data_IF_278378033193
#
_entry.id   IF_278378033193
#
_cell.length_a   1.000
_cell.length_b   1.000
_cell.length_c   1.000
_cell.angle_alpha   90.00
_cell.angle_beta   90.00
_cell.angle_gamma   90.00
#
_symmetry.space_group_name_H-M   'P 1'
#
loop_
_entity.id
_entity.type
_entity.pdbx_description
1 polymer ?
#
# COMPACT_ATOMS: atom_id res chain seq x y z
N UNK A 1 -44.95 63.65 -6.96
CA UNK A 1 -43.36 62.91 -6.32
C UNK A 1 -43.66 62.23 -5.83
N UNK A 2 -43.87 60.62 -6.61
CA UNK A 2 -43.87 59.41 -5.82
C UNK A 2 -43.38 58.66 -6.76
N UNK A 3 -41.49 58.55 -7.26
CA UNK A 3 -40.71 57.52 -8.29
C UNK A 3 -39.78 57.10 -7.83
N UNK A 4 -39.20 58.30 -6.67
CA UNK A 4 -37.86 58.26 -5.82
C UNK A 4 -38.32 56.81 -5.40
N UNK A 5 -39.27 57.01 -4.54
CA UNK A 5 -39.52 55.79 -3.79
C UNK A 5 -39.04 53.99 -4.51
N UNK A 6 -39.94 54.00 -5.93
CA UNK A 6 -39.85 52.78 -6.10
C UNK A 6 -37.99 52.48 -6.83
N UNK A 7 -37.44 53.35 -6.80
CA UNK A 7 -36.00 53.10 -7.48
C UNK A 7 -35.38 52.77 -6.04
N UNK A 8 -35.52 53.28 -5.09
CA UNK A 8 -34.62 52.86 -4.20
C UNK A 8 -34.71 51.54 -3.68
N UNK A 9 -36.49 50.93 -3.33
CA UNK A 9 -36.59 49.87 -3.33
C UNK A 9 -36.15 48.67 -4.32
N UNK A 10 -35.91 49.18 -5.58
CA UNK A 10 -35.23 48.40 -6.59
C UNK A 10 -34.21 48.30 -6.79
N UNK A 11 -33.05 48.61 -5.73
CA UNK A 11 -31.56 48.98 -6.11
C UNK A 11 -31.70 48.49 -4.65
N UNK A 12 -32.37 48.15 -3.84
CA UNK A 12 -31.93 47.74 -2.59
C UNK A 12 -32.20 46.18 -3.05
N UNK A 13 -33.22 45.77 -3.47
CA UNK A 13 -33.68 43.97 -3.58
C UNK A 13 -32.45 43.82 -4.56
N UNK A 14 -32.61 44.42 -5.99
CA UNK A 14 -31.51 44.05 -6.83
C UNK A 14 -30.00 43.76 -5.84
N UNK A 15 -29.34 44.60 -5.21
CA UNK A 15 -28.01 44.68 -4.19
C UNK A 15 -28.27 43.21 -3.39
N UNK A 16 -29.05 42.97 -2.88
CA UNK A 16 -29.55 42.16 -2.37
C UNK A 16 -29.37 40.67 -2.80
N UNK A 17 -30.06 40.55 -3.98
CA UNK A 17 -29.95 39.18 -4.72
C UNK A 17 -28.12 38.65 -5.62
N UNK A 18 -27.91 40.58 -5.84
CA UNK A 18 -26.23 40.74 -6.11
C UNK A 18 -25.88 39.90 -4.89
N UNK A 19 -25.38 40.29 -3.78
CA UNK A 19 -24.65 39.95 -2.44
C UNK A 19 -25.00 38.33 -2.34
N UNK A 20 -26.39 37.78 -2.41
CA UNK A 20 -26.42 36.15 -2.23
C UNK A 20 -25.52 35.62 -3.31
N UNK A 21 -25.88 35.85 -4.21
CA UNK A 21 -24.87 35.17 -5.52
C UNK A 21 -24.00 35.56 -5.07
N UNK A 22 -23.41 36.79 -4.74
CA UNK A 22 -21.36 36.69 -4.76
C UNK A 22 -21.43 35.65 -3.68
N UNK A 23 -22.17 35.75 -3.10
CA UNK A 23 -21.32 34.63 -1.51
C UNK A 23 -21.68 33.13 -1.90
N UNK A 24 -22.68 32.87 -2.84
CA UNK A 24 -22.36 31.32 -2.99
C UNK A 24 -21.39 31.21 -4.00
N UNK A 25 -21.28 32.35 -4.86
CA UNK A 25 -19.46 32.01 -5.76
C UNK A 25 -18.53 31.79 -4.50
N UNK A 26 -18.17 32.84 -3.30
CA UNK A 26 -17.27 32.51 -2.26
C UNK A 26 -16.97 31.44 -1.66
N UNK A 27 -18.66 30.77 -1.42
CA UNK A 27 -18.44 29.18 -1.17
C UNK A 27 -17.94 28.34 -2.24
N UNK A 28 -17.91 28.50 -2.80
CA UNK A 28 -18.06 27.40 -3.96
C UNK A 28 -16.35 27.38 -4.01
N UNK A 29 -16.02 28.62 -4.29
CA UNK A 29 -14.15 28.92 -4.35
C UNK A 29 -13.40 28.15 -3.04
N UNK A 30 -14.29 28.54 -2.11
CA UNK A 30 -14.00 27.76 -0.82
C UNK A 30 -13.81 26.88 -1.08
N UNK A 31 -15.28 25.89 -1.06
CA UNK A 31 -14.63 24.77 -0.83
C UNK A 31 -13.87 23.79 -1.75
N UNK A 32 -13.82 24.21 -3.24
CA UNK A 32 -12.97 23.78 -4.12
C UNK A 32 -11.51 23.95 -3.80
N UNK A 33 -11.00 25.22 -3.23
CA UNK A 33 -9.95 24.98 -2.83
C UNK A 33 -8.95 23.99 -1.51
N UNK A 34 -10.21 24.23 -0.19
CA UNK A 34 -10.27 23.34 0.36
C UNK A 34 -9.66 22.21 0.52
N UNK A 35 -10.66 21.12 -1.07
CA UNK A 35 -10.23 20.26 -1.23
C UNK A 35 -8.87 20.03 -2.19
N UNK A 36 -8.51 20.68 -2.61
CA UNK A 36 -7.27 20.64 -3.59
C UNK A 36 -6.55 21.02 -2.55
N UNK A 37 -6.39 21.62 -1.53
CA UNK A 37 -5.08 21.59 -0.54
C UNK A 37 -5.57 20.13 0.60
N UNK A 38 -6.54 19.53 0.72
CA UNK A 38 -6.59 18.76 1.35
C UNK A 38 -5.97 17.23 0.55
N UNK A 39 -6.01 16.90 -0.71
CA UNK A 39 -5.76 16.35 -1.44
C UNK A 39 -4.12 16.59 -1.88
N UNK A 40 -3.48 17.90 -2.01
CA UNK A 40 -1.91 18.25 -1.99
C UNK A 40 -1.58 17.59 -0.15
N UNK A 41 -2.07 17.98 0.43
CA UNK A 41 -1.73 17.25 2.21
C UNK A 41 -1.28 15.90 1.99
N UNK A 42 -2.39 15.02 1.33
CA UNK A 42 -2.18 13.61 1.36
C UNK A 42 -1.06 13.27 0.64
N UNK A 43 -0.90 13.95 -0.62
CA UNK A 43 -0.24 13.46 -1.45
C UNK A 43 1.44 13.80 -0.96
N UNK A 44 1.79 14.74 -0.61
CA UNK A 44 3.08 15.28 0.15
C UNK A 44 3.07 14.24 1.58
N UNK A 45 2.27 13.55 1.92
CA UNK A 45 2.15 13.01 3.38
C UNK A 45 2.79 11.25 2.68
N UNK A 46 2.07 11.26 1.87
CA UNK A 46 2.37 10.03 0.70
C UNK A 46 3.83 9.79 0.58
N UNK A 47 4.05 10.60 -0.56
CA UNK A 47 5.72 10.60 -0.54
C UNK A 47 6.02 10.38 0.53
N UNK A 48 6.20 11.22 1.31
CA UNK A 48 6.83 11.47 2.30
C UNK A 48 6.74 10.11 2.93
N UNK A 49 5.80 9.37 3.48
CA UNK A 49 6.09 7.79 3.67
C UNK A 49 6.57 6.67 2.40
N UNK A 50 6.51 7.02 1.38
CA UNK A 50 7.07 6.21 0.36
C UNK A 50 8.37 6.51 0.15
N UNK A 51 8.88 7.48 0.61
CA UNK A 51 10.55 7.92 0.63
C UNK A 51 11.46 7.07 1.54
N UNK A 52 10.98 6.59 2.40
CA UNK A 52 11.40 5.38 3.53
C UNK A 52 11.27 4.42 3.09
N UNK A 53 11.60 3.80 1.55
CA UNK A 53 11.58 2.50 0.47
C UNK A 53 12.64 1.90 1.32
N UNK A 54 12.91 0.68 1.12
CA UNK A 54 14.37 -0.27 1.29
C UNK A 54 15.25 0.20 0.04
N UNK A 55 16.35 0.66 0.31
CA UNK A 55 16.90 0.89 -0.76
C UNK A 55 17.61 -0.30 -1.40
N UNK A 56 18.00 -0.86 -0.63
CA UNK A 56 18.76 -2.35 -0.81
C UNK A 56 17.88 -3.16 -1.43
N UNK A 57 16.37 -3.54 -1.82
CA UNK A 57 15.86 -4.36 -2.01
C UNK A 57 14.62 -3.97 -3.44
N UNK A 58 15.35 -2.66 -3.15
CA UNK A 58 15.01 -1.83 -4.89
C UNK A 58 16.24 -1.81 -5.55
N UNK A 59 17.99 -1.64 -5.18
CA UNK A 59 18.64 -1.92 -6.22
C UNK A 59 18.99 -2.95 -6.32
N UNK A 60 19.26 -4.47 -5.46
CA UNK A 60 19.39 -5.53 -5.92
C UNK A 60 18.07 -6.16 -6.38
N UNK A 61 17.02 -6.24 -6.06
CA UNK A 61 15.57 -7.22 -6.32
C UNK A 61 14.64 -6.36 -6.91
N UNK A 62 15.07 -5.70 -7.76
CA UNK A 62 13.96 -4.54 -8.30
C UNK A 62 12.58 -4.47 -7.32
N UNK A 63 12.66 -4.44 -6.28
CA UNK A 63 11.05 -5.07 -5.49
C UNK A 63 10.91 -3.82 -4.79
N UNK A 64 9.63 -2.75 -4.98
CA UNK A 64 9.47 -1.48 -3.65
C UNK A 64 8.54 -1.95 -2.73
N UNK A 65 9.55 -1.62 -1.51
CA UNK A 65 8.85 -1.72 -0.42
C UNK A 65 9.35 -1.03 0.59
N UNK A 66 8.12 -0.53 1.56
CA UNK A 66 8.61 0.79 2.56
C UNK A 66 9.10 0.07 3.83
N UNK A 67 10.09 0.54 4.52
CA UNK A 67 10.23 0.27 5.70
C UNK A 67 9.54 1.16 6.66
N UNK A 68 8.12 -0.08 7.07
CA UNK A 68 7.67 0.76 8.10
C UNK A 68 8.18 0.59 9.62
N UNK A 69 8.93 0.00 9.72
CA UNK A 69 10.07 0.07 10.80
C UNK A 69 10.60 1.04 11.11
N UNK A 70 11.47 2.25 10.28
CA UNK A 70 11.81 3.36 10.16
C UNK A 70 13.08 3.02 10.86
N UNK A 71 14.31 1.89 10.69
CA UNK A 71 15.28 1.49 11.12
C UNK A 71 15.31 0.76 12.70
N UNK A 72 14.20 0.81 13.19
CA UNK A 72 13.99 -0.04 14.73
C UNK A 72 13.66 -1.22 14.82
N UNK A 73 13.32 -1.87 13.42
CA UNK A 73 12.82 -3.38 13.49
C UNK A 73 11.88 -3.84 13.93
N UNK A 74 10.58 -2.91 14.60
CA UNK A 74 9.33 -2.89 15.15
C UNK A 74 8.58 -1.85 14.31
N UNK A 75 7.82 -2.94 13.43
CA UNK A 75 6.96 -2.48 12.43
C UNK A 75 5.85 -1.70 13.11
N UNK A 76 5.24 -0.64 13.05
CA UNK A 76 4.26 0.07 13.52
C UNK A 76 3.11 1.13 12.42
N UNK A 77 2.03 0.33 12.27
CA UNK A 77 1.26 1.46 10.69
C UNK A 77 1.33 2.86 11.69
N UNK A 78 0.88 2.87 13.17
CA UNK A 78 0.50 4.19 13.54
C UNK A 78 1.71 5.62 13.16
N UNK A 79 2.99 4.99 12.99
CA UNK A 79 3.94 5.92 12.64
C UNK A 79 3.71 6.64 11.18
N UNK A 80 3.47 5.98 10.05
CA UNK A 80 3.11 5.75 8.52
C UNK A 80 1.64 7.10 8.89
N UNK A 81 0.77 6.35 9.32
CA UNK A 81 -0.34 7.37 9.45
C UNK A 81 -0.25 8.49 10.40
N UNK A 82 0.66 8.79 11.52
CA UNK A 82 1.48 10.00 11.88
C UNK A 82 2.21 10.89 11.00
N UNK A 83 2.69 10.15 10.33
CA UNK A 83 3.65 11.07 9.07
C UNK A 83 2.82 11.79 8.37
N UNK A 84 1.90 11.29 7.11
CA UNK A 84 0.63 11.84 6.67
C UNK A 84 0.02 12.47 7.13
N UNK A 85 -0.29 12.59 8.64
CA UNK A 85 -1.38 12.84 9.33
C UNK A 85 -0.34 14.55 9.63
N UNK A 86 0.64 14.44 9.63
CA UNK A 86 1.22 15.64 9.99
C UNK A 86 1.60 16.78 8.80
N UNK A 87 1.96 15.97 7.63
CA UNK A 87 2.27 16.77 6.31
C UNK A 87 0.85 17.65 6.46
N UNK A 88 -0.47 16.80 6.51
CA UNK A 88 -1.66 17.22 6.30
C UNK A 88 -2.17 18.01 6.84
N UNK A 89 -1.76 18.26 8.37
CA UNK A 89 -1.59 19.33 9.26
C UNK A 89 -1.13 21.05 8.83
N UNK A 90 0.22 20.92 8.30
CA UNK A 90 1.01 21.60 8.09
C UNK A 90 0.62 22.42 6.53
N UNK A 91 0.26 21.42 5.90
CA UNK A 91 -0.63 21.80 4.91
C UNK A 91 -1.58 22.96 4.86
N UNK A 92 -2.43 22.44 5.85
CA UNK A 92 -3.63 23.10 6.56
C UNK A 92 -3.27 24.75 7.71
N UNK A 93 -1.92 24.64 7.42
CA UNK A 93 -1.70 25.61 8.01
C UNK A 93 -1.12 26.97 7.72
N UNK A 94 -2.17 28.31 7.90
CA UNK A 94 -2.09 29.43 6.87
C UNK A 94 -0.12 29.52 7.16
N UNK A 95 -0.03 30.09 5.70
CA UNK A 95 1.20 29.83 5.32
C UNK A 95 2.21 28.88 4.50
N UNK A 96 1.39 27.77 5.18
CA UNK A 96 2.33 26.29 4.42
C UNK A 96 2.67 26.94 3.55
N UNK A 97 3.61 25.81 3.04
CA UNK A 97 4.47 25.92 1.61
C UNK A 97 3.96 25.87 0.23
N UNK A 98 2.52 25.60 0.21
CA UNK A 98 1.86 24.94 -0.73
C UNK A 98 1.70 26.57 -1.14
N UNK A 99 1.05 27.51 -0.35
CA UNK A 99 0.69 28.64 -0.96
C UNK A 99 1.64 30.11 -1.01
N UNK A 100 2.61 30.05 -0.64
CA UNK A 100 3.49 30.78 -0.81
C UNK A 100 3.16 32.25 -0.63
N UNK A 101 1.52 32.70 -0.24
CA UNK A 101 1.23 34.34 0.31
C UNK A 101 0.92 33.58 1.67
N UNK A 102 1.70 34.80 2.22
CA UNK A 102 1.52 35.28 3.28
C UNK A 102 -0.03 35.80 3.50
N UNK A 103 -0.84 34.84 4.11
CA UNK A 103 -2.19 35.37 4.48
C UNK A 103 -2.97 34.43 5.47
N UNK A 104 -4.20 34.79 5.95
CA UNK A 104 -4.75 33.93 6.28
C UNK A 104 -5.68 32.79 6.18
N UNK A 105 -5.71 31.90 6.96
CA UNK A 105 -6.01 30.24 6.40
C UNK A 105 -7.46 30.54 5.68
N UNK A 106 -7.65 30.48 4.47
CA UNK A 106 -9.06 30.55 3.93
C UNK A 106 -9.98 29.96 3.93
N UNK A 107 -9.05 28.22 3.98
CA UNK A 107 -9.97 27.24 3.78
C UNK A 107 -10.13 26.54 5.00
N UNK A 108 -9.91 27.30 6.36
CA UNK A 108 -10.48 26.58 7.10
C UNK A 108 -10.65 25.66 8.16
N UNK A 109 -9.28 24.58 7.71
CA UNK A 109 -8.92 23.18 8.21
C UNK A 109 -9.08 23.10 9.65
N UNK A 110 -9.58 22.68 10.04
CA UNK A 110 -10.04 22.63 11.80
C UNK A 110 -9.33 21.29 12.35
N UNK A 111 -9.71 20.43 11.52
CA UNK A 111 -9.00 18.69 12.42
C UNK A 111 -8.69 17.93 10.52
N UNK A 112 -7.73 16.96 11.15
CA UNK A 112 -7.63 16.21 10.22
C UNK A 112 -7.57 14.67 11.34
N UNK A 113 -8.27 13.57 10.28
CA UNK A 113 -8.86 12.60 11.00
C UNK A 113 -8.61 11.26 10.34
N UNK A 114 -8.07 10.22 10.30
CA UNK A 114 -7.71 9.13 9.43
C UNK A 114 -7.65 7.70 10.20
N UNK A 115 -7.68 6.43 9.58
CA UNK A 115 -6.72 5.70 10.45
C UNK A 115 -6.05 4.73 8.65
N UNK A 116 -5.34 4.00 9.25
CA UNK A 116 -5.15 2.90 7.97
C UNK A 116 -6.05 1.52 8.22
N UNK A 117 -6.80 1.27 7.25
CA UNK A 117 -7.88 0.09 7.23
C UNK A 117 -7.40 -0.86 7.00
N UNK A 118 -6.18 -0.97 5.82
CA UNK A 118 -5.28 -2.33 5.56
C UNK A 118 -4.12 -1.86 5.05
N UNK A 119 -3.53 -2.75 4.94
CA UNK A 119 -1.83 -2.87 4.77
C UNK A 119 -1.59 -4.47 3.92
N UNK A 120 -0.42 -4.50 3.38
CA UNK A 120 0.00 -5.80 3.07
C UNK A 120 1.77 -6.10 3.17
N UNK A 121 2.16 -6.83 4.12
CA UNK A 121 3.44 -7.07 5.02
C UNK A 121 3.77 -7.92 3.30
N UNK A 122 5.43 -7.93 3.20
CA UNK A 122 5.97 -9.04 2.87
C UNK A 122 5.99 -10.50 2.58
N UNK A 123 5.61 -10.80 3.36
CA UNK A 123 5.83 -12.04 4.12
C UNK A 123 4.48 -12.91 4.08
N UNK A 124 3.11 -11.84 3.96
CA UNK A 124 2.04 -11.61 3.83
C UNK A 124 1.47 -13.04 2.35
N UNK A 125 0.64 -13.75 2.71
CA UNK A 125 0.27 -14.83 1.78
C UNK A 125 1.93 -15.79 0.93
N UNK A 126 2.85 -15.79 1.33
CA UNK A 126 3.93 -16.44 1.34
C UNK A 126 4.68 -15.66 0.57
N UNK A 127 4.67 -13.97 0.91
CA UNK A 127 5.47 -13.38 -0.30
C UNK A 127 4.66 -13.02 -1.45
N UNK A 128 3.40 -13.33 -1.65
CA UNK A 128 3.05 -13.17 -2.66
C UNK A 128 2.97 -11.01 -3.44
N UNK A 129 3.01 -10.53 -2.37
CA UNK A 129 3.29 -8.83 -2.85
C UNK A 129 4.92 -8.47 -3.76
N UNK A 130 5.39 -9.41 -2.32
CA UNK A 130 7.10 -9.13 -3.37
C UNK A 130 7.35 -10.11 -4.52
N UNK A 131 6.43 -11.74 -4.60
CA UNK A 131 6.77 -12.31 -6.13
C UNK A 131 5.95 -11.33 -6.92
N UNK A 132 4.62 -11.05 -7.27
CA UNK A 132 4.30 -10.15 -8.12
C UNK A 132 5.21 -8.89 -8.53
N UNK A 133 5.68 -8.26 -7.76
CA UNK A 133 6.57 -7.43 -8.02
C UNK A 133 8.09 -7.86 -9.09
N UNK A 134 8.45 -9.00 -8.56
CA UNK A 134 9.27 -9.71 -9.42
C UNK A 134 9.22 -9.74 -10.56
N UNK A 135 8.08 -10.80 -10.78
CA UNK A 135 7.61 -11.00 -11.92
C UNK A 135 7.17 -10.19 -13.13
N UNK A 136 6.61 -8.99 -12.82
CA UNK A 136 6.41 -8.08 -13.37
C UNK A 136 7.76 -7.64 -14.09
N UNK A 137 8.61 -7.14 -13.03
CA UNK A 137 10.30 -6.46 -13.49
C UNK A 137 10.56 -7.71 -14.80
N UNK A 138 10.39 -8.64 -13.88
CA UNK A 138 10.77 -9.63 -14.87
C UNK A 138 10.44 -9.79 -16.62
N UNK A 139 8.93 -9.57 -16.61
CA UNK A 139 8.50 -9.42 -17.52
C UNK A 139 9.08 -8.13 -18.32
N UNK A 140 9.18 -7.19 -17.80
CA UNK A 140 9.69 -6.12 -18.47
C UNK A 140 11.28 -5.94 -18.78
N UNK A 141 11.82 -6.64 -18.41
CA UNK A 141 13.36 -6.94 -18.45
C UNK A 141 13.39 -8.27 -19.56
N UNK A 142 12.79 -9.21 -19.28
CA UNK A 142 13.36 -10.01 -20.38
C UNK A 142 11.82 -10.65 -21.37
N UNK A 143 10.85 -9.94 -21.53
CA UNK A 143 9.97 -10.18 -22.46
C UNK A 143 9.07 -11.55 -21.65
N UNK A 144 8.21 -11.32 -22.26
CA UNK A 144 6.82 -12.25 -21.93
C UNK A 144 7.55 -14.10 -22.32
N UNK A 145 8.83 -14.27 -23.73
CA UNK A 145 9.02 -15.75 -23.97
C UNK A 145 10.15 -15.92 -22.81
N UNK A 146 10.69 -14.78 -22.20
CA UNK A 146 12.06 -14.92 -21.63
C UNK A 146 11.39 -15.66 -20.13
N UNK A 147 10.40 -15.15 -19.48
CA UNK A 147 10.02 -15.76 -18.84
C UNK A 147 9.14 -17.07 -18.88
N UNK A 148 8.31 -17.67 -19.55
CA UNK A 148 7.95 -18.53 -20.18
C UNK A 148 8.87 -20.04 -19.96
N UNK A 149 10.45 -19.38 -20.83
CA UNK A 149 10.80 -20.77 -20.23
C UNK A 149 11.99 -20.68 -19.56
N UNK A 150 11.79 -19.64 -18.38
CA UNK A 150 12.57 -19.70 -16.49
C UNK A 150 11.02 -20.37 -15.95
N UNK A 151 9.83 -20.14 -16.28
CA UNK A 151 8.83 -20.69 -15.62
C UNK A 151 8.91 -22.77 -15.91
N UNK A 152 8.99 -22.94 -16.97
CA UNK A 152 9.03 -24.21 -18.08
C UNK A 152 10.14 -25.24 -17.15
N UNK A 153 11.53 -24.07 -17.22
CA UNK A 153 12.93 -25.01 -16.28
C UNK A 153 12.77 -24.77 -14.90
N UNK A 154 12.01 -23.89 -13.85
CA UNK A 154 11.33 -24.38 -12.73
C UNK A 154 10.22 -25.65 -12.63
N UNK A 155 9.18 -25.67 -13.77
CA UNK A 155 8.64 -26.94 -13.61
C UNK A 155 9.18 -27.98 -13.25
N UNK A 156 10.02 -27.99 -14.01
CA UNK A 156 10.61 -29.33 -14.83
C UNK A 156 11.78 -29.72 -13.12
N UNK A 157 12.43 -28.34 -13.26
CA UNK A 157 13.34 -28.90 -11.96
C UNK A 157 12.84 -29.06 -10.60
N UNK A 158 11.47 -28.75 -10.19
CA UNK A 158 10.39 -29.07 -8.79
C UNK A 158 9.63 -30.63 -9.44
N UNK A 159 9.60 -30.78 -10.83
CA UNK A 159 8.96 -32.22 -11.16
C UNK A 159 10.18 -33.30 -10.83
N UNK A 160 11.56 -32.95 -11.09
CA UNK A 160 12.27 -33.72 -10.77
C UNK A 160 12.86 -34.16 -9.47
N UNK A 161 12.46 -33.03 -8.80
CA UNK A 161 12.57 -33.20 -6.91
C UNK A 161 11.55 -34.24 -5.87
N UNK A 162 10.08 -33.88 -6.83
CA UNK A 162 8.97 -34.44 -6.29
C UNK A 162 8.77 -36.01 -6.71
N UNK A 163 9.60 -36.06 -7.85
CA UNK A 163 9.99 -37.56 -8.31
C UNK A 163 11.30 -38.21 -7.14
N UNK A 164 12.05 -37.23 -7.29
CA UNK A 164 13.29 -37.96 -6.12
C UNK A 164 12.76 -38.28 -5.02
N UNK A 165 12.08 -37.22 -4.16
CA UNK A 165 11.94 -37.19 -2.58
C UNK A 165 10.41 -38.36 -2.52
N UNK A 166 9.48 -38.80 -3.70
CA UNK A 166 9.04 -39.79 -3.56
C UNK A 166 9.91 -41.00 -3.80
N UNK A 167 10.74 -41.59 -4.51
CA UNK A 167 11.27 -42.62 -4.73
C UNK A 167 12.69 -43.27 -3.36
N UNK A 168 12.88 -41.70 -2.97
CA UNK A 168 13.57 -41.53 -1.29
C UNK A 168 12.74 -42.25 -0.38
N UNK A 169 11.66 -41.64 -0.73
CA UNK A 169 10.34 -42.02 0.92
C UNK A 169 10.16 -43.99 0.72
N UNK A 170 10.22 -43.77 -0.76
CA UNK A 170 9.42 -45.26 -0.99
C UNK A 170 10.47 -46.51 -1.12
N UNK A 171 12.12 -46.06 -0.83
CA UNK A 171 13.29 -46.95 -0.44
C UNK A 171 13.13 -47.17 0.66
N UNK A 172 13.06 -46.01 1.57
CA UNK A 172 12.94 -46.28 3.09
C UNK A 172 11.69 -46.61 3.68
N UNK A 173 10.87 -46.99 3.14
CA UNK A 173 9.54 -47.76 3.83
C UNK A 173 9.77 -49.46 2.88
N UNK A 174 10.49 -49.18 2.08
CA UNK A 174 10.31 -50.81 1.96
C UNK A 174 11.77 -51.58 2.92
N UNK A 175 12.74 -50.88 2.84
CA UNK A 175 13.90 -51.19 3.93
C UNK A 175 13.25 -51.38 5.06
N UNK A 176 12.03 -50.75 5.28
CA UNK A 176 12.00 -50.69 7.07
C UNK A 176 10.62 -52.16 7.38
N UNK A 177 10.32 -51.72 5.86
CA UNK A 177 9.26 -53.02 5.97
C UNK A 177 10.03 -54.48 5.89
N UNK A 178 11.10 -54.35 4.95
CA UNK A 178 11.67 -55.68 5.15
C UNK A 178 12.50 -56.23 6.14
N UNK A 179 13.17 -55.23 7.25
CA UNK A 179 13.79 -55.46 8.47
C UNK A 179 12.66 -55.91 9.36
N UNK A 180 11.46 -55.56 9.54
CA UNK A 180 10.55 -55.71 9.86
C UNK A 180 9.87 -56.86 10.22
N UNK A 181 9.36 -57.60 8.41
CA UNK A 181 9.64 -59.02 8.34
C UNK A 181 10.48 -60.06 8.62
N UNK A 182 11.69 -59.68 8.54
CA UNK A 182 12.71 -60.70 9.21
C UNK A 182 12.68 -60.73 10.46
N UNK A 183 12.73 -59.51 11.80
CA UNK A 183 12.62 -59.30 12.65
C UNK A 183 11.18 -60.48 13.08
N UNK A 184 10.27 -60.30 12.32
CA UNK A 184 9.04 -61.27 12.83
C UNK A 184 9.53 -62.70 12.40
N UNK A 185 10.08 -63.06 11.13
CA UNK A 185 10.36 -64.35 11.48
C UNK A 185 11.77 -65.06 12.53
N UNK A 186 12.70 -64.36 12.82
CA UNK A 186 13.62 -64.89 14.21
C UNK A 186 12.61 -64.78 15.23
N UNK A 187 12.06 -63.74 15.32
CA UNK A 187 10.82 -64.04 16.67
C UNK A 187 10.36 -65.34 17.03
N UNK A 188 9.61 -65.67 15.61
CA UNK A 188 8.62 -67.04 15.31
C UNK A 188 9.53 -68.44 15.37
N UNK A 189 10.84 -67.90 15.06
CA UNK A 189 11.98 -69.15 15.13
C UNK A 189 12.20 -69.70 16.65
N UNK A 190 12.36 -68.42 17.32
CA UNK A 190 13.10 -68.37 19.29
C UNK A 190 11.77 -69.09 20.09
N UNK A 191 10.33 -68.89 19.27
CA UNK A 191 9.50 -69.84 20.11
C UNK A 191 9.32 -71.38 19.89
N UNK A 192 9.76 -72.08 18.96
CA UNK A 192 10.11 -73.14 18.88
C UNK A 192 10.67 -73.89 19.61
N UNK A 193 12.00 -73.30 19.94
CA UNK A 193 13.02 -74.05 20.93
C UNK A 193 12.90 -73.99 22.65
#
# INVERSE_FOLDING_TARGET
MKKSGSITVFTSLFLAVFLLVFQVLLQSVQIGGGRVQAETGVEEGLYSVFAGYDRELLERYHVFMVDGSYGTGVWKPERMYRTVKNCMEESCRPGGAVTGVRGENLWKCSSVSGAITAYTLMSDEHGRGYRAQAVDYMKETLGIQGIQLLMEKYRQQKDIFEEQEKEGNEIDVKQTMDSYEQAKKEAAQNQDS
#
